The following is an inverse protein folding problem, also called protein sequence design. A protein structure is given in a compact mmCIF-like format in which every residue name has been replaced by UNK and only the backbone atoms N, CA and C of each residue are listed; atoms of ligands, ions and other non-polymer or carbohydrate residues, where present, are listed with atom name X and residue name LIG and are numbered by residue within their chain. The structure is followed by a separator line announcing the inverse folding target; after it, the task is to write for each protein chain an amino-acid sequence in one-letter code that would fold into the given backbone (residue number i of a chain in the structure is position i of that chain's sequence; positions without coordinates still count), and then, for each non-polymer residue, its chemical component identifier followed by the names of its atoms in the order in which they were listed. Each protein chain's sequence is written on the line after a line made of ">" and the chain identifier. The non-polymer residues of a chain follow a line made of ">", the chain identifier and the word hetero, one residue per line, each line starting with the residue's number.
data_IF_003394246453
#
_entry.id   IF_003394246453
#
_cell.length_a   1.000
_cell.length_b   1.000
_cell.length_c   1.000
_cell.angle_alpha   90.00
_cell.angle_beta   90.00
_cell.angle_gamma   90.00
#
_symmetry.space_group_name_H-M   'P 1'
#
loop_
_entity.id
_entity.type
_entity.pdbx_description
1 polymer ?
#
# COMPACT_ATOMS: atom_id res chain seq x y z
N UNK A 1 6.00 20.41 2.56
CA UNK A 1 6.22 21.02 1.73
C UNK A 1 6.92 22.45 1.73
N UNK A 2 5.45 23.42 2.47
CA UNK A 2 5.97 25.29 2.80
C UNK A 2 6.79 25.07 3.69
N UNK A 3 7.13 24.01 5.06
CA UNK A 3 7.98 24.08 5.74
C UNK A 3 9.43 23.62 5.16
N UNK A 4 9.56 22.77 4.40
CA UNK A 4 10.94 22.80 3.61
C UNK A 4 11.23 24.11 2.60
N UNK A 5 10.57 24.50 2.46
CA UNK A 5 10.15 25.61 1.74
C UNK A 5 11.06 27.14 2.67
N UNK A 6 10.32 27.19 3.63
CA UNK A 6 11.24 27.91 4.68
C UNK A 6 12.81 27.47 5.14
N UNK A 7 12.81 26.58 5.20
CA UNK A 7 13.97 25.89 6.23
C UNK A 7 15.04 26.05 4.42
N UNK A 8 14.43 25.95 3.65
CA UNK A 8 15.11 26.12 2.16
C UNK A 8 15.87 27.75 2.00
N UNK A 9 14.89 28.60 2.72
CA UNK A 9 14.79 29.95 2.91
C UNK A 9 15.97 30.53 3.53
N UNK A 10 16.47 29.90 4.70
CA UNK A 10 17.25 30.03 6.00
C UNK A 10 18.81 29.40 5.92
N UNK A 11 18.79 27.95 5.10
CA UNK A 11 19.78 26.70 4.85
C UNK A 11 20.13 26.41 3.55
N UNK A 12 19.12 26.96 2.64
CA UNK A 12 18.93 27.06 0.97
C UNK A 12 18.68 25.15 0.40
N UNK A 13 18.61 25.17 -0.78
CA UNK A 13 17.96 24.20 -0.83
C UNK A 13 19.04 22.92 -1.39
N UNK A 14 18.52 21.58 -1.63
CA UNK A 14 18.91 20.47 -1.20
C UNK A 14 19.61 20.78 -2.77
N UNK A 15 21.57 20.23 -2.99
CA UNK A 15 22.24 20.57 -3.71
C UNK A 15 21.93 20.40 -5.29
N UNK A 16 20.73 19.42 -5.81
CA UNK A 16 20.71 19.07 -6.97
C UNK A 16 19.18 19.53 -7.19
N UNK A 17 18.61 20.58 -6.57
CA UNK A 17 17.44 21.32 -6.57
C UNK A 17 18.18 22.52 -8.26
N UNK A 18 17.15 21.62 -8.83
CA UNK A 18 16.36 22.89 -10.26
C UNK A 18 15.51 22.98 -10.34
N UNK A 19 15.01 24.55 -9.68
CA UNK A 19 13.59 25.07 -9.83
C UNK A 19 12.79 25.27 -10.86
N UNK A 20 13.80 24.97 -12.45
CA UNK A 20 12.94 25.07 -13.55
C UNK A 20 12.23 23.83 -13.46
N UNK A 21 12.92 22.72 -13.34
CA UNK A 21 12.91 20.99 -13.14
C UNK A 21 11.91 20.83 -12.69
N UNK A 22 11.99 21.42 -11.35
CA UNK A 22 11.12 20.79 -10.22
C UNK A 22 9.42 20.98 -10.22
N UNK A 23 9.35 22.36 -10.33
CA UNK A 23 8.41 23.38 -11.16
C UNK A 23 7.32 22.80 -12.06
N UNK A 24 8.27 22.44 -12.92
CA UNK A 24 7.74 21.49 -14.10
C UNK A 24 7.45 20.17 -14.02
N UNK A 25 7.58 19.53 -12.43
CA UNK A 25 6.65 18.75 -12.64
C UNK A 25 5.52 18.22 -12.80
N UNK A 26 4.86 17.23 -12.78
CA UNK A 26 3.56 17.12 -12.38
C UNK A 26 3.05 16.91 -11.16
N UNK A 27 3.99 15.85 -9.87
CA UNK A 27 3.85 16.57 -8.89
C UNK A 27 3.71 18.06 -8.62
N UNK A 28 4.46 18.33 -8.88
CA UNK A 28 4.61 19.84 -8.12
C UNK A 28 3.42 20.55 -8.63
N UNK A 29 2.85 20.58 -9.66
CA UNK A 29 1.39 21.13 -10.50
C UNK A 29 0.09 20.52 -9.32
N UNK A 30 0.38 19.46 -8.46
CA UNK A 30 -0.78 19.18 -7.71
C UNK A 30 -0.56 19.84 -6.83
N UNK A 31 0.73 20.15 -6.17
CA UNK A 31 0.81 21.46 -4.68
C UNK A 31 -0.19 22.96 -4.97
N UNK A 32 -0.62 23.38 -3.59
CA UNK A 32 -1.56 24.62 -3.40
C UNK A 32 -0.67 25.79 -4.29
N UNK A 33 -1.08 26.32 -5.30
CA UNK A 33 -0.31 27.70 -5.49
C UNK A 33 0.63 28.42 -4.49
N UNK A 34 -0.21 28.67 -3.73
CA UNK A 34 1.28 29.19 -2.26
C UNK A 34 2.52 28.55 -2.14
N UNK A 35 2.03 27.55 -2.14
CA UNK A 35 3.28 26.43 -1.82
C UNK A 35 4.02 26.35 -2.80
N UNK A 36 3.60 25.92 -4.36
CA UNK A 36 4.41 26.64 -5.37
C UNK A 36 5.54 28.06 -5.65
N UNK A 37 4.55 28.87 -5.15
CA UNK A 37 5.18 30.16 -5.11
C UNK A 37 6.36 30.68 -3.86
N UNK A 38 6.18 29.70 -2.78
CA UNK A 38 7.56 29.86 -1.78
C UNK A 38 8.50 28.96 -2.69
N UNK A 39 7.83 27.27 -2.87
CA UNK A 39 9.52 27.18 -3.67
C UNK A 39 10.02 28.12 -4.32
N UNK A 40 9.21 28.41 -5.52
CA UNK A 40 9.39 29.46 -6.62
C UNK A 40 10.70 30.70 -5.97
N UNK A 41 10.41 31.06 -4.44
CA UNK A 41 10.92 32.26 -4.54
C UNK A 41 12.05 31.59 -3.65
N UNK A 42 12.26 30.48 -2.76
CA UNK A 42 13.12 30.00 -1.81
C UNK A 42 13.72 28.60 -2.13
N UNK A 43 13.24 28.10 -3.13
CA UNK A 43 13.31 26.43 -3.40
C UNK A 43 13.18 25.40 -2.51
N UNK A 44 13.40 24.60 -2.11
CA UNK A 44 13.03 23.49 -0.71
C UNK A 44 14.54 23.01 -0.15
N UNK A 45 14.30 22.63 0.65
CA UNK A 45 15.54 22.09 1.25
C UNK A 45 15.39 20.27 1.30
N UNK A 46 14.35 19.51 1.01
CA UNK A 46 14.58 18.29 1.28
C UNK A 46 14.23 18.02 -0.60
N UNK A 47 15.33 17.01 -0.81
CA UNK A 47 14.83 16.59 -2.14
C UNK A 47 13.31 15.59 -2.32
N UNK A 48 13.22 14.81 -0.98
CA UNK A 48 11.96 13.77 -1.39
C UNK A 48 11.09 14.44 0.20
N UNK A 49 9.92 14.48 0.14
CA UNK A 49 9.31 14.52 1.69
C UNK A 49 8.53 13.25 1.99
N UNK A 50 7.09 12.77 1.01
CA UNK A 50 6.37 12.04 1.84
C UNK A 50 6.81 10.45 0.84
N UNK A 51 6.58 9.75 1.60
CA UNK A 51 6.71 8.65 0.91
C UNK A 51 5.56 7.50 1.67
N UNK A 52 4.91 6.12 1.52
CA UNK A 52 3.94 5.35 2.13
C UNK A 52 4.79 4.23 2.86
N UNK A 53 5.69 3.90 3.82
CA UNK A 53 5.85 2.62 4.06
C UNK A 53 5.20 1.53 4.24
N UNK A 54 5.91 0.55 4.76
CA UNK A 54 5.11 -0.74 4.59
C UNK A 54 3.86 -0.91 5.90
N UNK A 55 4.64 -0.15 6.68
CA UNK A 55 3.79 -0.04 8.18
C UNK A 55 3.71 -1.20 9.10
N UNK A 56 3.71 -2.82 8.70
CA UNK A 56 3.44 -4.01 9.27
C UNK A 56 2.54 -4.56 10.15
N UNK A 57 4.38 -4.45 10.96
CA UNK A 57 3.86 -4.27 12.84
C UNK A 57 3.68 -3.40 13.35
N UNK A 58 3.63 -2.01 12.77
CA UNK A 58 2.76 -1.00 13.04
C UNK A 58 1.26 -0.99 13.14
N UNK A 59 0.71 -1.22 12.00
CA UNK A 59 -0.55 -1.29 11.37
C UNK A 59 -1.31 -2.55 12.27
N UNK A 60 -0.63 -3.66 12.39
CA UNK A 60 -0.94 -4.99 13.25
C UNK A 60 -0.99 -4.29 14.74
N UNK A 61 -0.09 -3.58 15.53
CA UNK A 61 -0.28 -3.74 16.91
C UNK A 61 -1.50 -2.21 16.98
N UNK A 62 -2.01 -1.64 15.94
CA UNK A 62 -3.12 -0.73 16.25
C UNK A 62 -4.39 -1.18 15.41
N UNK A 63 -4.64 -2.40 14.83
CA UNK A 63 -5.77 -2.54 14.63
C UNK A 63 -6.20 -2.61 13.24
N UNK A 64 -5.28 -2.03 12.41
CA UNK A 64 -5.45 -1.34 11.11
C UNK A 64 -5.12 -1.67 9.93
N UNK A 65 -5.52 -1.68 8.60
CA UNK A 65 -4.48 -2.17 7.80
C UNK A 65 -3.36 -1.29 7.13
N UNK A 66 -2.74 -2.27 6.65
CA UNK A 66 -1.13 -1.46 6.55
C UNK A 66 -0.77 -0.52 5.49
N UNK A 67 -0.20 0.62 5.68
CA UNK A 67 -0.55 1.74 4.40
C UNK A 67 -1.52 1.72 3.67
N UNK A 68 -1.85 1.41 1.93
CA UNK A 68 -2.55 1.10 1.11
C UNK A 68 -2.84 -0.02 0.85
N UNK A 69 -2.75 -1.07 2.10
CA UNK A 69 -3.12 -2.49 1.49
C UNK A 69 -3.99 -2.77 2.16
N UNK A 70 -5.36 -3.31 1.15
CA UNK A 70 -6.37 -4.62 1.66
C UNK A 70 -5.91 -4.78 2.66
N UNK A 71 -6.95 -5.74 3.45
CA UNK A 71 -6.48 -6.05 4.73
C UNK A 71 -6.32 -8.00 3.80
N UNK A 72 -5.54 -8.43 4.45
CA UNK A 72 -4.66 -9.80 3.95
C UNK A 72 -5.98 -10.84 3.41
N UNK A 73 -6.78 -10.93 4.24
CA UNK A 73 -7.97 -11.88 4.10
C UNK A 73 -9.32 -11.61 5.25
N UNK A 74 -10.46 -11.49 5.14
CA UNK A 74 -11.57 -11.34 6.44
C UNK A 74 -11.79 -12.25 7.23
N UNK A 75 -10.56 -13.68 6.72
CA UNK A 75 -10.43 -14.60 7.85
C UNK A 75 -9.18 -15.69 7.35
N UNK A 76 -8.44 -15.89 8.15
CA UNK A 76 -7.25 -16.99 7.56
C UNK A 76 -6.59 -17.84 8.82
N UNK A 77 -5.67 -18.48 8.58
CA UNK A 77 -5.13 -19.04 8.94
C UNK A 77 -3.80 -18.83 9.22
N UNK A 78 -3.11 -18.79 10.58
CA UNK A 78 -1.82 -18.33 11.11
C UNK A 78 -1.27 -19.68 11.82
N UNK A 79 -0.13 -19.84 11.43
CA UNK A 79 1.01 -20.69 11.95
C UNK A 79 1.84 -20.36 13.06
N UNK A 80 1.53 -20.64 14.39
CA UNK A 80 2.03 -19.94 15.49
C UNK A 80 2.97 -21.72 15.97
N UNK A 81 4.06 -21.07 16.18
CA UNK A 81 5.40 -22.35 16.40
C UNK A 81 5.21 -22.08 18.36
N UNK A 82 4.59 -23.07 18.62
CA UNK A 82 4.68 -23.26 20.03
C UNK A 82 5.96 -24.59 20.48
N UNK A 83 6.60 -23.94 20.93
CA UNK A 83 8.11 -24.96 20.79
C UNK A 83 8.44 -25.53 20.03
N UNK A 84 8.40 -27.25 19.78
CA UNK A 84 8.77 -27.76 18.55
C UNK A 84 7.64 -28.33 17.71
N UNK A 85 6.57 -27.26 17.95
CA UNK A 85 4.71 -28.03 17.33
C UNK A 85 4.48 -26.40 16.58
N UNK A 86 3.97 -26.72 15.36
CA UNK A 86 3.28 -26.12 14.72
C UNK A 86 1.67 -26.22 14.58
N UNK A 87 1.45 -24.66 15.32
CA UNK A 87 -0.37 -24.70 15.70
C UNK A 87 -0.61 -23.98 14.26
N UNK A 88 -2.10 -24.16 14.35
CA UNK A 88 -2.92 -23.22 13.21
C UNK A 88 -4.02 -23.05 13.86
N UNK A 89 -3.85 -21.22 13.90
CA UNK A 89 -5.05 -21.15 14.77
C UNK A 89 -6.23 -20.29 13.10
N UNK A 90 -7.15 -19.93 13.46
CA UNK A 90 -7.88 -19.00 12.70
C UNK A 90 -7.94 -17.15 13.59
N UNK A 91 -7.43 -16.75 12.32
CA UNK A 91 -7.91 -15.20 12.67
C UNK A 91 -8.87 -14.59 12.20
N UNK A 92 -9.52 -13.67 12.56
CA UNK A 92 -10.27 -12.88 11.74
C UNK A 92 -10.16 -11.37 12.06
N UNK A 93 -9.83 -10.54 10.69
CA UNK A 93 -9.87 -9.47 10.90
C UNK A 93 -10.47 -8.88 11.75
N UNK A 94 -10.62 -7.85 12.85
CA UNK A 94 -10.88 -6.98 13.93
C UNK A 94 -12.49 -6.72 13.21
N UNK A 95 -12.26 -5.64 12.18
CA UNK A 95 -14.06 -5.44 11.86
C UNK A 95 -14.59 -6.00 11.09
N UNK A 96 -13.81 -7.10 10.42
CA UNK A 96 -14.62 -8.30 9.66
C UNK A 96 -15.59 -9.21 11.01
N UNK A 97 -14.63 -9.43 12.25
CA UNK A 97 -15.16 -9.75 13.72
C UNK A 97 -16.49 -9.69 14.45
N UNK A 98 -16.29 -8.09 14.21
CA UNK A 98 -17.03 -6.79 14.93
C UNK A 98 -18.49 -7.16 14.41
N UNK A 99 -18.33 -6.97 12.79
CA UNK A 99 -20.08 -7.45 11.91
C UNK A 99 -20.65 -8.44 11.97
N UNK A 100 -19.59 -9.15 11.95
CA UNK A 100 -20.09 -10.87 12.09
C UNK A 100 -20.74 -10.95 13.33
N UNK A 101 -20.24 -10.61 14.40
CA UNK A 101 -20.66 -10.93 15.69
C UNK A 101 -22.16 -9.58 15.81
N UNK A 102 -22.36 -8.69 15.17
CA UNK A 102 -23.25 -7.70 15.10
C UNK A 102 -24.10 -8.31 14.29
N UNK A 103 -24.12 -9.64 13.45
CA UNK A 103 -25.35 -9.44 12.42
C UNK A 103 -25.21 -8.91 11.25
N UNK A 104 -24.44 -7.75 10.94
CA UNK A 104 -24.47 -7.21 10.15
C UNK A 104 -23.96 -7.91 9.07
N UNK A 105 -24.01 -7.07 7.70
CA UNK A 105 -23.76 -7.88 6.38
C UNK A 105 -22.33 -8.09 6.28
N UNK A 106 -21.51 -8.80 5.76
CA UNK A 106 -20.01 -9.05 5.52
C UNK A 106 -19.85 -9.59 4.31
N UNK A 107 -20.85 -9.50 2.99
CA UNK A 107 -20.31 -9.85 1.91
C UNK A 107 -19.28 -9.27 1.13
N UNK A 108 -19.64 -7.53 1.40
CA UNK A 108 -18.60 -6.79 0.85
C UNK A 108 -16.65 -6.36 1.41
N UNK A 109 -16.96 -7.37 2.43
CA UNK A 109 -15.40 -7.67 2.93
C UNK A 109 -14.61 -8.01 1.44
N UNK A 110 -13.75 -7.71 1.22
CA UNK A 110 -12.40 -8.17 0.53
C UNK A 110 -11.04 -8.32 0.86
N UNK A 111 -10.00 -9.59 0.51
CA UNK A 111 -9.06 -9.54 1.32
C UNK A 111 -8.22 -8.84 -0.36
N UNK A 112 -6.84 -9.07 0.23
CA UNK A 112 -5.87 -8.92 -0.51
C UNK A 112 -5.94 -9.57 -1.97
N UNK A 113 -6.49 -11.05 -2.08
CA UNK A 113 -6.50 -11.75 -3.44
C UNK A 113 -8.25 -11.84 -4.23
N UNK A 114 -9.11 -10.95 -3.31
CA UNK A 114 -10.24 -10.14 -3.98
C UNK A 114 -9.93 -9.36 -5.06
N UNK A 115 -8.73 -8.63 -4.46
CA UNK A 115 -8.72 -7.09 -5.76
C UNK A 115 -7.89 -7.71 -6.75
N UNK A 116 -8.30 -7.35 -7.71
CA UNK A 116 -7.71 -7.47 -9.11
C UNK A 116 -5.95 -6.82 -9.38
N UNK A 117 -5.28 -7.21 -10.31
CA UNK A 117 -3.67 -6.33 -10.53
C UNK A 117 -3.76 -4.91 -10.94
N UNK A 118 -4.97 -4.59 -11.26
CA UNK A 118 -5.33 -3.74 -12.43
C UNK A 118 -5.94 -2.65 -11.14
N UNK A 119 -6.88 -3.15 -10.34
CA UNK A 119 -6.98 -2.42 -9.39
C UNK A 119 -6.60 -1.94 -8.30
N UNK A 120 -5.13 -2.68 -7.58
CA UNK A 120 -4.08 -2.67 -6.91
C UNK A 120 -3.21 -1.15 -7.38
N UNK A 121 -2.84 -1.29 -8.54
CA UNK A 121 -2.17 -0.55 -9.16
C UNK A 121 -2.79 1.03 -9.80
N UNK A 122 -4.39 0.41 -9.80
CA UNK A 122 -5.51 1.81 -9.99
C UNK A 122 -5.17 2.98 -8.44
N UNK A 123 -5.54 2.11 -6.94
CA UNK A 123 -5.63 2.60 -6.45
C UNK A 123 -3.82 3.32 -5.86
N UNK A 124 -2.59 2.63 -6.26
CA UNK A 124 -1.77 3.30 -6.39
C UNK A 124 -1.12 4.45 -6.58
N UNK A 125 -1.34 4.07 -8.41
CA UNK A 125 -0.97 5.35 -8.84
C UNK A 125 -1.75 6.60 -8.93
N UNK A 126 -2.98 6.46 -8.32
CA UNK A 126 -3.69 7.39 -7.92
C UNK A 126 -3.06 8.23 -6.33
N UNK A 127 -2.83 7.25 -5.44
CA UNK A 127 -2.22 8.21 -4.56
C UNK A 127 -0.68 8.90 -5.12
N UNK A 128 0.00 8.04 -6.05
CA UNK A 128 1.16 8.34 -6.02
C UNK A 128 1.59 9.75 -6.79
N UNK A 129 0.08 10.65 -7.31
CA UNK A 129 0.10 11.78 -8.00
C UNK A 129 0.23 12.95 -6.47
N UNK A 130 0.05 12.34 -5.23
CA UNK A 130 0.38 13.53 -4.26
C UNK A 130 1.45 12.94 -3.14
N UNK A 131 2.09 11.49 -3.89
CA UNK A 131 3.36 11.87 -2.62
C UNK A 131 4.59 11.28 -3.81
N UNK A 132 5.61 12.08 -3.66
CA UNK A 132 6.40 12.52 -4.45
C UNK A 132 7.58 11.77 -3.97
N UNK A 133 8.26 10.60 -3.53
CA UNK A 133 8.45 9.34 -3.16
C UNK A 133 7.69 7.99 -3.81
N UNK A 134 8.52 6.58 -3.41
CA UNK A 134 7.72 5.37 -3.57
C UNK A 134 6.98 5.09 -2.67
N UNK A 135 5.47 4.56 -3.10
CA UNK A 135 4.72 3.49 -2.30
C UNK A 135 4.92 2.32 -2.15
N UNK A 136 5.20 1.84 -0.95
CA UNK A 136 4.59 0.68 -0.79
C UNK A 136 3.21 0.57 -0.53
N UNK A 137 3.37 -0.97 -1.89
CA UNK A 137 1.96 -1.67 -2.29
C UNK A 137 2.47 -2.78 -2.92
N UNK A 138 2.07 -3.97 -2.27
CA UNK A 138 1.94 -5.26 -2.95
C UNK A 138 0.42 -5.76 -4.05
N UNK A 139 0.82 -6.41 -5.06
CA UNK A 139 -0.08 -6.81 -6.27
C UNK A 139 0.07 -8.32 -5.44
N UNK A 140 -1.07 -8.75 -4.92
CA UNK A 140 -1.26 -10.31 -4.50
C UNK A 140 -2.13 -10.88 -5.84
N UNK A 141 -1.42 -12.24 -5.85
CA UNK A 141 -1.90 -12.90 -7.55
C UNK A 141 -1.84 -14.37 -6.73
N UNK A 142 -3.12 -15.06 -7.05
CA UNK A 142 -3.53 -16.30 -6.61
C UNK A 142 -2.14 -16.76 -7.52
N UNK A 143 -2.14 -18.09 -7.45
CA UNK A 143 -1.54 -19.09 -7.55
C UNK A 143 -1.89 -19.94 -9.04
N UNK A 144 -2.66 -19.45 -9.78
CA UNK A 144 -2.83 -20.16 -10.91
C UNK A 144 -2.71 -18.66 -12.41
N UNK A 145 -2.09 -17.15 -11.57
CA UNK A 145 -2.12 -15.97 -12.27
C UNK A 145 -1.29 -16.56 -13.34
N UNK A 146 -1.66 -16.17 -14.53
CA UNK A 146 -0.19 -15.82 -15.30
C UNK A 146 0.43 -14.32 -15.56
N UNK A 147 1.97 -15.16 -15.75
CA UNK A 147 2.94 -13.88 -15.91
C UNK A 147 3.02 -12.81 -17.16
N UNK A 148 2.28 -13.23 -17.89
CA UNK A 148 2.42 -12.36 -19.25
C UNK A 148 1.15 -11.07 -19.20
N UNK A 149 -0.09 -11.62 -18.36
CA UNK A 149 -1.32 -10.58 -18.36
C UNK A 149 -0.73 -9.99 -17.31
N UNK A 150 -0.09 -10.44 -15.93
CA UNK A 150 0.71 -9.17 -14.96
C UNK A 150 1.96 -8.07 -16.04
N UNK A 151 2.66 -8.97 -16.54
CA UNK A 151 3.56 -8.13 -17.44
C UNK A 151 2.43 -6.77 -17.99
N UNK A 152 1.65 -6.88 -18.84
CA UNK A 152 1.06 -6.02 -19.42
C UNK A 152 0.79 -4.85 -18.82
N UNK A 153 -0.19 -5.09 -17.27
CA UNK A 153 -0.40 -4.88 -16.56
C UNK A 153 0.04 -3.91 -16.05
N UNK A 154 1.16 -4.20 -15.72
CA UNK A 154 2.40 -3.55 -14.96
C UNK A 154 3.32 -2.58 -15.76
N UNK A 155 3.11 -2.90 -17.29
CA UNK A 155 3.86 -1.72 -18.07
C UNK A 155 3.00 -1.06 -18.65
N UNK A 156 1.20 -0.88 -18.57
CA UNK A 156 0.19 0.20 -18.44
C UNK A 156 -0.15 1.13 -17.02
N UNK A 157 0.77 0.50 -16.23
CA UNK A 157 0.83 1.72 -14.88
C UNK A 157 2.16 1.93 -14.55
N UNK A 158 3.12 1.53 -15.56
CA UNK A 158 5.03 1.82 -14.86
C UNK A 158 4.93 3.59 -15.05
N UNK A 159 4.25 4.46 -15.95
CA UNK A 159 4.63 5.56 -15.60
C UNK A 159 3.87 6.53 -14.84
N UNK A 160 2.53 5.87 -14.02
CA UNK A 160 1.94 6.55 -13.38
C UNK A 160 2.15 5.87 -11.18
N UNK A 161 3.45 5.18 -11.39
CA UNK A 161 3.99 4.29 -10.10
C UNK A 161 5.86 4.75 -10.17
N UNK A 162 6.24 4.84 -9.07
CA UNK A 162 7.25 4.64 -8.60
C UNK A 162 8.24 3.20 -8.04
N UNK A 163 7.28 2.56 -7.73
CA UNK A 163 7.67 0.99 -7.73
C UNK A 163 6.85 0.34 -7.70
N UNK A 164 7.23 -1.32 -7.91
CA UNK A 164 6.30 -2.67 -8.05
C UNK A 164 6.65 -3.52 -7.28
N UNK A 165 5.59 -3.86 -6.26
CA UNK A 165 6.04 -5.34 -5.71
C UNK A 165 4.83 -6.24 -5.82
N UNK A 166 5.46 -7.58 -6.45
CA UNK A 166 4.17 -8.35 -6.60
C UNK A 166 4.79 -9.92 -5.66
N UNK A 167 3.81 -10.21 -5.01
CA UNK A 167 3.65 -11.48 -4.58
C UNK A 167 2.47 -12.32 -5.00
N UNK A 168 2.87 -13.61 -5.81
CA UNK A 168 2.16 -15.04 -6.29
C UNK A 168 1.67 -15.49 -4.81
N UNK A 169 0.67 -16.43 -4.89
CA UNK A 169 0.83 -17.27 -3.89
C UNK A 169 1.44 -18.59 -4.11
N UNK A 170 2.01 -19.64 -3.23
CA UNK A 170 2.39 -20.39 -3.64
C UNK A 170 4.29 -20.19 -3.92
N UNK A 171 4.48 -19.13 -4.04
CA UNK A 171 5.70 -18.93 -4.82
C UNK A 171 6.89 -19.16 -3.77
N UNK A 172 6.64 -19.03 -2.44
CA UNK A 172 7.42 -19.43 -0.97
C UNK A 172 7.02 -21.06 -0.90
N UNK A 173 7.47 -21.29 -0.35
CA UNK A 173 7.29 -22.88 -0.24
C UNK A 173 6.21 -23.19 1.11
N UNK A 174 6.87 -22.59 2.17
CA UNK A 174 5.59 -22.30 3.73
C UNK A 174 5.17 -21.19 3.60
N UNK A 175 3.71 -21.10 3.24
CA UNK A 175 2.94 -19.59 3.63
C UNK A 175 2.51 -19.36 4.95
N UNK A 176 3.64 -18.33 5.80
CA UNK A 176 2.77 -18.32 7.52
C UNK A 176 1.18 -18.05 7.27
N UNK A 177 0.95 -17.36 6.61
CA UNK A 177 -1.03 -17.33 6.26
C UNK A 177 -1.66 -17.57 5.32
N UNK A 178 -2.68 -18.45 5.27
CA UNK A 178 -3.17 -18.55 4.59
C UNK A 178 -4.92 -18.29 4.62
N UNK A 179 -5.61 -17.60 3.01
CA UNK A 179 -6.69 -17.42 3.21
C UNK A 179 -7.69 -18.37 3.26
N UNK A 180 -8.66 -18.13 4.08
CA UNK A 180 -9.91 -18.47 4.37
C UNK A 180 -11.46 -17.88 3.66
N UNK A 181 -11.69 -19.05 2.75
CA UNK A 181 -12.82 -18.22 2.27
C UNK A 181 -14.30 -17.98 3.09
N UNK A 182 -14.81 -16.98 2.84
CA UNK A 182 -15.80 -16.47 3.92
C UNK A 182 -16.93 -17.02 3.47
N UNK A 183 -17.33 -18.35 3.40
CA UNK A 183 -18.20 -18.98 3.30
C UNK A 183 -19.29 -19.28 4.50
N UNK A 184 -20.54 -19.14 4.14
CA UNK A 184 -21.40 -19.59 5.67
C UNK A 184 -21.17 -20.68 6.47
N UNK A 185 -20.36 -21.82 5.73
CA UNK A 185 -20.07 -23.00 6.25
C UNK A 185 -18.45 -22.23 7.24
N UNK A 186 -17.92 -22.03 7.08
CA UNK A 186 -16.52 -21.63 7.24
C UNK A 186 -16.46 -20.78 8.49
N UNK A 187 -18.07 -19.46 8.26
CA UNK A 187 -18.07 -18.34 9.61
C UNK A 187 -18.36 -19.26 10.61
N UNK A 188 -19.17 -20.41 10.22
CA UNK A 188 -19.87 -21.05 11.69
C UNK A 188 -19.07 -22.19 12.35
N UNK A 189 -17.72 -21.92 12.01
CA UNK A 189 -16.86 -23.50 12.57
C UNK A 189 -15.87 -22.07 13.47
#
# INVERSE_FOLDING_TARGET
>A
YKASAYIARDKGSFPEFDRKKFLATDFAKTLPITVRMLIREHGIRNGVLLTIAPTGTTGMTVGVSTGVEPIFAPMYFRKIKKGNAIQKEVVFDPLFREFLDSGKDVSYFQGAYDVTPQEHLKVQGTIQKYIDNSISKTINLPETADSDSLLDVALAFAPYVKGLTVYRSGSKGEEPLKAIPTTEENIKK
#
